data_IF_639099613948
#
_entry.id   IF_639099613948
#
_cell.length_a   1.000
_cell.length_b   1.000
_cell.length_c   1.000
_cell.angle_alpha   90.00
_cell.angle_beta   90.00
_cell.angle_gamma   90.00
#
_symmetry.space_group_name_H-M   'P 1'
#
loop_
_entity.id
_entity.type
_entity.pdbx_description
1 polymer ?
#
# COMPACT_ATOMS: atom_id res chain seq x y z
N UNK A 1 -9.92 -20.12 -6.03
CA UNK A 1 -9.22 -20.11 -7.45
C UNK A 1 -9.21 -18.77 -8.31
N UNK A 2 -9.87 -17.74 -8.05
CA UNK A 2 -9.29 -16.71 -8.82
C UNK A 2 -7.98 -16.22 -8.54
N UNK A 3 -7.66 -16.20 -7.25
CA UNK A 3 -6.29 -15.81 -6.58
C UNK A 3 -5.10 -16.74 -7.65
N UNK A 4 -5.68 -17.97 -7.95
CA UNK A 4 -4.57 -18.88 -8.64
C UNK A 4 -4.30 -17.90 -10.17
N UNK A 5 -5.60 -17.80 -10.24
CA UNK A 5 -5.79 -17.24 -11.79
C UNK A 5 -5.42 -15.83 -12.16
N UNK A 6 -5.33 -15.04 -11.03
CA UNK A 6 -4.28 -13.55 -10.88
C UNK A 6 -2.94 -13.58 -11.08
N UNK A 7 -2.46 -14.74 -10.07
CA UNK A 7 -1.05 -15.11 -10.01
C UNK A 7 -0.79 -15.56 -11.15
N UNK A 8 -0.91 -16.20 -11.65
CA UNK A 8 -0.54 -16.41 -13.42
C UNK A 8 -0.60 -15.87 -14.09
N UNK A 9 -2.36 -15.06 -14.48
CA UNK A 9 -1.83 -13.76 -15.45
C UNK A 9 -0.93 -12.70 -15.19
N UNK A 10 -0.55 -12.51 -14.39
CA UNK A 10 0.52 -11.33 -13.56
C UNK A 10 1.84 -11.95 -13.45
N UNK A 11 2.04 -13.32 -13.85
CA UNK A 11 3.70 -14.07 -13.34
C UNK A 11 3.86 -13.96 -12.12
N UNK A 12 3.40 -14.04 -10.82
CA UNK A 12 3.58 -13.66 -9.63
C UNK A 12 2.75 -14.87 -8.93
N UNK A 13 4.01 -14.28 -7.71
CA UNK A 13 3.51 -15.24 -6.41
C UNK A 13 2.26 -14.48 -5.53
N UNK A 14 1.28 -15.89 -4.75
CA UNK A 14 0.40 -15.39 -3.59
C UNK A 14 1.06 -15.91 -2.43
N UNK A 15 0.52 -15.67 -1.19
CA UNK A 15 0.79 -15.51 0.25
C UNK A 15 -0.54 -15.60 0.97
N UNK A 16 -0.93 -16.42 1.65
CA UNK A 16 -1.77 -16.10 2.53
C UNK A 16 -1.78 -15.43 4.05
N UNK A 17 -2.44 -15.13 5.14
CA UNK A 17 -1.57 -15.19 6.46
C UNK A 17 -2.88 -15.82 7.25
N UNK A 18 -2.14 -16.40 7.88
CA UNK A 18 -2.57 -17.76 9.13
C UNK A 18 -4.21 -16.60 9.66
N UNK A 19 -4.63 -17.86 9.89
CA UNK A 19 -5.91 -17.27 10.79
C UNK A 19 -5.64 -16.65 12.09
N UNK A 20 -6.31 -16.02 13.00
CA UNK A 20 -5.88 -14.75 13.61
C UNK A 20 -4.42 -14.14 13.95
N UNK A 21 -3.65 -14.75 12.90
CA UNK A 21 -2.32 -13.60 12.75
C UNK A 21 -1.87 -12.52 12.28
N UNK A 22 -2.67 -11.90 12.97
CA UNK A 22 -3.00 -9.84 12.85
C UNK A 22 -0.98 -9.41 12.22
N UNK A 23 -0.16 -10.17 13.13
CA UNK A 23 1.00 -9.92 12.73
C UNK A 23 1.61 -10.15 11.78
N UNK A 24 1.35 -10.69 10.46
CA UNK A 24 1.82 -11.30 9.55
C UNK A 24 1.06 -10.38 8.35
N UNK A 25 0.12 -9.33 8.77
CA UNK A 25 -0.47 -8.08 8.26
C UNK A 25 -0.11 -6.46 8.28
N UNK A 26 1.22 -6.97 9.69
CA UNK A 26 1.07 -5.71 10.34
C UNK A 26 1.62 -4.32 9.60
N UNK A 27 1.84 -4.46 8.41
CA UNK A 27 2.33 -3.32 7.83
C UNK A 27 0.75 -2.44 6.99
N UNK A 28 -0.21 -3.42 6.80
CA UNK A 28 -2.05 -3.48 6.36
C UNK A 28 -2.27 -2.69 7.41
N UNK A 29 -1.99 -3.45 8.74
CA UNK A 29 -2.67 -2.61 9.69
C UNK A 29 -2.66 -1.54 10.17
N UNK A 30 -1.14 -1.03 9.87
CA UNK A 30 -0.89 0.31 9.80
C UNK A 30 -1.14 1.36 8.85
N UNK A 31 -1.21 0.85 7.47
CA UNK A 31 -1.68 1.54 6.33
C UNK A 31 -3.30 1.94 6.62
N UNK A 32 -3.76 1.14 6.91
CA UNK A 32 -5.43 1.12 7.34
C UNK A 32 -5.61 2.04 8.77
N UNK A 33 -5.18 1.74 9.33
CA UNK A 33 -5.10 3.58 10.37
C UNK A 33 -4.64 4.31 9.92
N UNK A 34 -3.53 4.98 8.93
CA UNK A 34 -3.27 6.07 8.33
C UNK A 34 -4.52 6.17 7.65
N UNK A 35 -5.13 5.75 6.74
CA UNK A 35 -6.39 6.04 5.73
C UNK A 35 -7.47 6.63 6.99
N UNK A 36 -7.82 5.81 7.87
CA UNK A 36 -8.67 5.58 8.64
C UNK A 36 -8.55 7.32 9.54
N UNK A 37 -7.05 8.11 9.37
CA UNK A 37 -7.44 9.39 9.82
C UNK A 37 -8.05 10.46 9.14
N UNK A 38 -8.05 10.27 7.60
CA UNK A 38 -9.01 10.57 6.50
C UNK A 38 -10.25 10.35 6.21
N UNK A 39 -10.97 9.10 6.68
CA UNK A 39 -12.23 8.43 6.40
C UNK A 39 -12.69 7.71 7.87
N UNK A 40 -13.04 8.55 8.57
CA UNK A 40 -13.70 8.08 10.03
C UNK A 40 -14.23 6.42 9.88
N UNK A 41 -13.92 5.84 11.23
CA UNK A 41 -14.45 4.43 11.49
C UNK A 41 -16.12 4.57 11.24
N UNK A 42 -16.85 3.68 10.99
CA UNK A 42 -18.18 3.64 10.56
C UNK A 42 -18.71 4.25 9.64
N UNK A 43 -17.58 5.33 8.52
CA UNK A 43 -18.11 5.71 7.40
C UNK A 43 -17.83 4.53 6.21
N UNK A 44 -18.67 4.76 5.23
CA UNK A 44 -18.64 3.74 4.07
C UNK A 44 -17.81 5.12 3.10
N UNK A 45 -16.85 3.88 2.37
CA UNK A 45 -15.82 4.61 1.14
C UNK A 45 -17.05 5.16 -0.03
N UNK A 46 -17.84 4.56 -0.39
CA UNK A 46 -18.57 5.33 -1.05
C UNK A 46 -19.18 6.22 -1.14
N UNK A 47 -19.14 7.31 0.10
CA UNK A 47 -19.63 8.41 0.50
C UNK A 47 -18.60 9.33 -0.29
N UNK A 48 -16.57 9.06 -0.87
CA UNK A 48 -16.50 9.48 -0.64
C UNK A 48 -15.79 9.48 -2.50
N UNK A 49 -15.75 10.80 -3.50
CA UNK A 49 -15.28 10.31 -4.52
C UNK A 49 -14.28 10.00 -5.02
N UNK A 50 -13.87 9.46 -6.39
CA UNK A 50 -12.53 9.08 -6.51
C UNK A 50 -11.46 10.25 -6.39
N UNK A 51 -11.60 11.25 -6.47
CA UNK A 51 -10.73 12.67 -6.25
C UNK A 51 -10.61 12.48 -5.15
N UNK A 52 -11.91 12.52 -3.60
CA UNK A 52 -10.81 12.14 -2.67
C UNK A 52 -9.96 11.08 -2.16
N UNK A 53 -10.51 9.75 -2.63
CA UNK A 53 -9.49 9.10 -2.63
C UNK A 53 -8.20 9.14 -2.92
N UNK A 54 -8.00 9.51 -3.89
CA UNK A 54 -6.67 10.39 -4.97
C UNK A 54 -6.10 10.66 -4.14
N UNK A 55 -6.44 11.84 -3.44
CA UNK A 55 -5.63 13.05 -2.73
C UNK A 55 -5.66 12.31 -1.37
N UNK A 56 -6.14 11.68 -0.44
CA UNK A 56 -5.48 10.87 0.51
C UNK A 56 -4.86 9.85 0.02
N UNK A 57 -4.62 9.38 -0.87
CA UNK A 57 -3.47 8.57 -1.17
C UNK A 57 -2.02 9.06 -1.50
N UNK A 58 -2.43 10.33 -2.73
CA UNK A 58 -1.57 11.14 -2.24
C UNK A 58 -0.65 11.66 -1.17
N UNK A 59 -1.60 12.44 -0.17
CA UNK A 59 -1.24 12.62 1.08
C UNK A 59 -0.41 11.75 1.82
N UNK A 60 -0.78 10.28 1.98
CA UNK A 60 -0.66 9.26 2.27
C UNK A 60 1.29 9.30 1.86
N UNK A 61 1.20 8.89 0.34
CA UNK A 61 2.69 8.73 -0.30
C UNK A 61 3.83 9.77 -0.49
N UNK A 62 3.16 11.11 0.11
CA UNK A 62 4.23 12.29 -0.06
C UNK A 62 4.45 12.38 1.72
N UNK A 63 3.51 11.95 2.54
CA UNK A 63 3.91 11.55 3.77
C UNK A 63 5.54 11.60 4.80
N UNK A 64 6.50 12.15 5.42
CA UNK A 64 7.52 11.49 5.59
C UNK A 64 7.48 10.44 6.67
N UNK A 65 8.31 9.41 6.57
CA UNK A 65 8.05 7.92 7.29
C UNK A 65 9.06 8.09 8.44
N UNK A 66 9.03 7.89 9.89
CA UNK A 66 10.31 7.58 10.51
C UNK A 66 10.67 6.67 10.17
N UNK A 67 10.56 5.13 9.74
CA UNK A 67 11.01 3.96 9.16
C UNK A 67 11.81 4.29 8.29
N UNK A 68 11.99 5.21 7.02
CA UNK A 68 12.38 5.63 6.19
C UNK A 68 13.19 7.27 6.00
N UNK A 69 14.03 6.91 7.25
CA UNK A 69 14.90 8.35 7.81
C UNK A 69 14.21 9.60 7.12
N UNK A 70 12.57 9.70 7.66
CA UNK A 70 11.43 10.94 6.91
C UNK A 70 12.01 11.13 5.53
N UNK A 71 12.44 10.33 4.85
CA UNK A 71 11.38 10.47 3.51
C UNK A 71 10.23 10.05 3.26
N UNK A 72 9.86 10.69 1.71
CA UNK A 72 8.37 10.30 1.39
C UNK A 72 8.37 8.52 0.89
N UNK A 73 7.32 7.77 1.03
CA UNK A 73 7.47 6.83 0.37
C UNK A 73 7.20 6.71 -1.06
N UNK A 74 7.00 7.41 -1.51
CA UNK A 74 6.94 8.00 -2.72
C UNK A 74 8.37 7.75 -3.52
N UNK A 75 8.95 9.04 -2.99
CA UNK A 75 10.31 8.84 -3.27
C UNK A 75 11.37 7.52 -3.49
N UNK A 76 11.00 6.97 -2.27
CA UNK A 76 12.22 5.52 -2.07
C UNK A 76 11.68 4.73 -3.24
N UNK A 77 10.23 4.49 -3.09
CA UNK A 77 9.69 3.31 -4.20
C UNK A 77 10.60 3.84 -5.31
N UNK A 78 10.55 5.10 -5.72
CA UNK A 78 10.69 5.39 -7.65
C UNK A 78 12.24 5.36 -7.36
N UNK A 79 12.88 5.44 -6.39
CA UNK A 79 14.65 5.61 -6.09
C UNK A 79 14.87 3.92 -6.22
N UNK A 80 13.87 2.93 -5.64
CA UNK A 80 14.16 1.51 -5.64
C UNK A 80 13.47 0.86 -7.28
N UNK A 81 13.03 1.16 -7.89
CA UNK A 81 12.47 0.93 -9.29
C UNK A 81 13.87 1.34 -10.56
N UNK A 82 13.90 2.34 -10.27
CA UNK A 82 15.40 3.09 -11.34
C UNK A 82 16.51 2.65 -10.83
N UNK A 83 16.89 2.06 -9.76
CA UNK A 83 18.05 1.12 -9.23
C UNK A 83 18.06 -0.13 -9.86
N UNK A 84 16.86 -1.20 -9.53
CA UNK A 84 16.59 -1.97 -10.54
C UNK A 84 16.79 -1.82 -12.20
N UNK A 85 16.06 -1.08 -12.50
CA UNK A 85 16.06 -0.99 -14.04
C UNK A 85 17.82 -0.49 -14.49
N UNK A 86 18.44 0.30 -13.55
CA UNK A 86 19.83 0.76 -13.96
C UNK A 86 20.85 -0.83 -14.00
N UNK A 87 20.20 -1.46 -13.31
CA UNK A 87 21.13 -2.78 -13.17
C UNK A 87 20.47 -4.25 -14.20
N UNK A 88 19.61 -3.86 -14.86
CA UNK A 88 19.27 -4.47 -16.66
C UNK A 88 19.35 -4.03 -17.62
N UNK A 89 19.71 -2.76 -17.45
CA UNK A 89 20.82 -2.31 -18.95
C UNK A 89 22.21 -2.50 -19.07
#
# INVERSE_FOLDING_TARGET
>A
YEHKWIAQKLDTTYFFAHPYSSRERGLNEYTNKLIRQYIPKKKPFTNYTDEQILDIQHKLNRRPGKLLNFEEPFSVFYKMINKKVAFNT
#
